data_IF_272385464870
#
_entry.id   IF_272385464870
#
_cell.length_a   1.000
_cell.length_b   1.000
_cell.length_c   1.000
_cell.angle_alpha   90.00
_cell.angle_beta   90.00
_cell.angle_gamma   90.00
#
_symmetry.space_group_name_H-M   'P 1'
#
loop_
_entity.id
_entity.type
_entity.pdbx_description
1 polymer ?
#
# COMPACT_ATOMS: atom_id res chain seq x y z
N UNK A 1 -5.49 23.81 13.92
CA UNK A 1 -5.71 23.50 13.28
C UNK A 1 -5.31 23.61 12.20
N UNK A 2 -4.24 22.65 11.89
CA UNK A 2 -4.49 22.00 10.28
C UNK A 2 -5.58 21.40 9.64
N UNK A 3 -6.26 22.55 8.68
CA UNK A 3 -6.87 22.03 7.76
C UNK A 3 -6.12 20.81 6.80
N UNK A 4 -6.67 19.76 7.36
CA UNK A 4 -6.11 18.73 5.82
C UNK A 4 -6.81 18.67 4.60
N UNK A 5 -6.56 20.03 3.75
CA UNK A 5 -7.27 19.74 2.34
C UNK A 5 -7.57 18.46 1.45
N UNK A 6 -8.31 17.58 1.76
CA UNK A 6 -8.97 16.25 1.34
C UNK A 6 -8.74 16.07 0.02
N UNK A 7 -7.25 16.90 -0.86
CA UNK A 7 -7.92 16.41 -2.55
C UNK A 7 -8.00 15.25 -2.55
N UNK A 8 -9.73 14.90 -3.18
CA UNK A 8 -10.29 12.87 -3.48
C UNK A 8 -9.49 12.41 -3.19
N UNK A 9 -9.42 12.34 -1.86
CA UNK A 9 -8.60 11.04 -1.20
C UNK A 9 -9.29 10.13 -1.07
N UNK A 10 -9.75 8.75 -2.19
CA UNK A 10 -10.58 8.04 -1.71
C UNK A 10 -9.98 6.93 -0.54
N UNK A 11 -10.58 6.91 0.76
CA UNK A 11 -9.95 7.02 2.11
C UNK A 11 -10.58 5.63 2.06
N UNK A 12 -11.99 4.92 1.48
CA UNK A 12 -11.98 4.13 1.42
C UNK A 12 -11.39 2.65 0.31
N UNK A 13 -10.61 3.19 -0.71
CA UNK A 13 -9.20 2.75 -1.01
C UNK A 13 -8.49 2.15 -0.16
N UNK A 14 -8.13 3.84 0.41
CA UNK A 14 -6.85 3.51 1.55
C UNK A 14 -6.88 2.23 2.65
N UNK A 15 -8.09 2.66 3.31
CA UNK A 15 -8.64 1.59 4.41
C UNK A 15 -8.92 -0.09 3.21
N UNK A 16 -9.04 -0.13 2.38
CA UNK A 16 -9.15 -1.55 1.79
C UNK A 16 -7.63 -2.00 1.22
N UNK A 17 -6.90 -1.38 0.95
CA UNK A 17 -5.85 -1.25 0.79
C UNK A 17 -4.39 -1.93 1.94
N UNK A 18 -4.75 -0.88 3.11
CA UNK A 18 -4.06 -1.06 4.34
C UNK A 18 -4.89 -2.06 5.14
N UNK A 19 -6.22 -2.58 4.87
CA UNK A 19 -6.45 -3.91 5.92
C UNK A 19 -6.06 -4.98 5.00
N UNK A 20 -5.95 -5.50 3.57
CA UNK A 20 -5.50 -6.18 2.88
C UNK A 20 -3.75 -6.54 3.29
N UNK A 21 -3.30 -5.47 3.05
CA UNK A 21 -2.02 -5.32 3.24
C UNK A 21 -1.82 -5.77 5.29
N UNK A 22 -2.15 -5.84 5.96
CA UNK A 22 -2.44 -5.94 6.99
C UNK A 22 -2.65 -8.39 7.67
N UNK A 23 -3.48 -8.07 6.20
CA UNK A 23 -4.44 -9.64 6.56
C UNK A 23 -3.83 -10.91 6.99
N UNK A 24 -2.21 -10.64 6.32
CA UNK A 24 -1.34 -12.02 6.96
C UNK A 24 -0.39 -11.42 7.81
N UNK A 25 -0.10 -11.68 8.80
CA UNK A 25 0.82 -11.43 9.84
C UNK A 25 2.31 -12.05 9.47
N UNK A 26 3.58 -11.31 9.00
CA UNK A 26 4.53 -11.54 8.85
C UNK A 26 4.84 -12.06 7.00
N UNK A 27 3.83 -11.63 6.26
CA UNK A 27 3.43 -11.97 4.59
C UNK A 27 4.30 -10.57 4.42
N UNK A 28 4.97 -10.64 3.48
CA UNK A 28 5.50 -9.36 2.68
C UNK A 28 4.25 -8.88 2.06
N UNK A 29 4.82 -7.78 1.82
CA UNK A 29 3.56 -6.06 1.58
C UNK A 29 2.95 -6.69 0.02
N UNK A 30 3.82 -7.13 -0.95
CA UNK A 30 3.10 -7.34 -1.73
C UNK A 30 2.81 -8.88 -2.05
N UNK A 31 3.53 -10.13 -1.28
CA UNK A 31 2.21 -11.23 -1.20
C UNK A 31 0.79 -10.96 -1.04
N UNK A 32 0.31 -10.23 0.11
CA UNK A 32 -1.07 -9.61 0.82
C UNK A 32 -1.76 -8.74 -0.19
N UNK A 33 -1.40 -7.82 -0.89
CA UNK A 33 -1.63 -7.46 -2.06
C UNK A 33 -1.67 -8.24 -3.17
N UNK A 34 -1.04 -8.79 -3.66
CA UNK A 34 -1.91 -9.43 -5.13
C UNK A 34 -2.68 -10.42 -4.89
N UNK A 35 -2.22 -10.97 -3.58
CA UNK A 35 -3.41 -12.22 -2.99
C UNK A 35 -4.85 -11.21 -3.29
N UNK A 36 -4.78 -10.06 -2.08
CA UNK A 36 -6.05 -9.33 -1.92
C UNK A 36 -7.05 -8.55 -3.48
N UNK A 37 -5.98 -7.98 -3.68
CA UNK A 37 -6.44 -7.06 -5.06
C UNK A 37 -6.45 -8.20 -6.14
N UNK A 38 -6.00 -9.26 -6.42
CA UNK A 38 -5.91 -10.27 -7.29
C UNK A 38 -5.17 -9.42 -8.51
N UNK A 39 -4.03 -9.13 -8.05
CA UNK A 39 -3.31 -8.59 -9.29
C UNK A 39 -1.60 -9.31 -9.14
N UNK A 40 -0.79 -9.41 -10.07
CA UNK A 40 0.57 -9.71 -9.99
C UNK A 40 1.35 -9.28 -9.23
N UNK A 41 2.00 -9.97 -8.14
CA UNK A 41 2.69 -9.30 -7.03
C UNK A 41 4.24 -8.57 -7.95
N UNK A 42 4.78 -8.90 -8.94
CA UNK A 42 5.35 -8.72 -9.89
C UNK A 42 5.09 -6.64 -9.89
N UNK A 43 3.99 -6.81 -10.32
CA UNK A 43 3.69 -5.38 -10.39
C UNK A 43 3.24 -4.43 -8.69
N UNK A 44 2.83 -5.33 -8.18
CA UNK A 44 3.45 -4.81 -6.51
C UNK A 44 4.79 -4.17 -6.46
N UNK A 45 4.98 -5.27 -6.71
CA UNK A 45 7.05 -5.07 -6.40
C UNK A 45 7.36 -3.90 -7.00
N UNK A 46 7.22 -3.94 -8.34
CA UNK A 46 7.54 -2.33 -9.20
C UNK A 46 7.52 -1.60 -8.73
N UNK A 47 5.71 -1.38 -8.12
CA UNK A 47 5.18 0.12 -7.42
C UNK A 47 6.36 0.19 -5.81
N UNK A 48 5.88 -0.99 -5.35
CA UNK A 48 7.18 -0.56 -4.18
C UNK A 48 8.51 0.29 -4.30
N UNK A 49 9.21 -0.32 -5.52
CA UNK A 49 10.66 0.10 -5.95
C UNK A 49 10.63 1.55 -6.31
N UNK A 50 9.38 1.97 -6.86
CA UNK A 50 9.48 3.14 -7.69
C UNK A 50 8.97 4.18 -6.72
N UNK A 51 8.53 3.54 -5.55
CA UNK A 51 8.31 4.82 -4.89
C UNK A 51 9.75 4.79 -3.29
N UNK A 52 10.44 3.84 -4.17
CA UNK A 52 11.87 3.67 -2.82
C UNK A 52 11.45 2.81 -1.60
N UNK A 53 10.63 1.83 -1.53
CA UNK A 53 10.52 0.75 -0.67
C UNK A 53 11.22 -0.41 -1.31
N UNK A 54 11.48 -1.24 -0.33
CA UNK A 54 12.16 -3.01 -0.62
C UNK A 54 10.76 -3.70 -1.13
N UNK A 55 10.84 -4.46 -2.22
CA UNK A 55 9.59 -5.79 -2.74
C UNK A 55 9.32 -6.66 -1.38
N UNK A 56 10.19 -6.28 -0.81
CA UNK A 56 10.50 -7.42 0.61
C UNK A 56 9.83 -6.41 2.05
N UNK A 57 9.57 -5.55 1.65
CA UNK A 57 8.82 -4.86 3.31
C UNK A 57 7.31 -5.28 3.32
N UNK A 58 7.39 -5.25 4.75
CA UNK A 58 6.23 -5.59 5.57
C UNK A 58 5.08 -4.43 5.79
N UNK A 59 4.31 -4.59 5.63
CA UNK A 59 2.97 -3.92 5.92
C UNK A 59 3.31 -3.37 7.25
N UNK A 60 3.83 -3.63 7.93
CA UNK A 60 3.84 -2.98 9.38
C UNK A 60 5.42 -1.85 9.46
N UNK A 61 6.26 -1.96 8.44
CA UNK A 61 7.30 -1.09 8.16
C UNK A 61 7.22 0.12 7.27
N UNK A 62 5.64 0.13 6.58
CA UNK A 62 5.29 1.56 5.84
C UNK A 62 4.66 2.42 7.22
N UNK A 63 5.29 3.78 7.03
CA UNK A 63 4.87 4.92 7.76
C UNK A 63 3.42 5.41 6.62
N UNK A 64 2.48 6.29 7.14
CA UNK A 64 1.04 7.10 6.54
C UNK A 64 1.66 7.64 5.42
N UNK A 65 3.36 8.53 4.92
CA UNK A 65 3.27 8.63 3.60
C UNK A 65 3.81 7.76 2.94
N UNK A 66 4.43 6.50 3.63
CA UNK A 66 4.62 5.20 2.16
C UNK A 66 2.97 4.83 1.94
N UNK A 67 2.17 4.37 2.94
CA UNK A 67 1.00 4.19 2.24
C UNK A 67 -0.10 5.19 1.34
N UNK A 68 0.04 6.46 1.42
CA UNK A 68 -0.51 7.08 0.44
C UNK A 68 0.60 7.56 -0.45
N UNK A 69 1.87 7.14 -0.71
CA UNK A 69 2.59 6.79 -2.08
C UNK A 69 2.13 5.53 -2.63
N UNK A 70 1.97 4.39 -2.44
CA UNK A 70 1.62 3.39 -2.71
C UNK A 70 0.05 2.67 -3.18
N UNK A 71 -0.74 3.76 -2.48
CA UNK A 71 -1.84 4.06 -2.80
C UNK A 71 -2.50 5.17 -4.05
N UNK A 72 -1.36 5.85 -4.09
CA UNK A 72 -1.26 6.98 -5.69
C UNK A 72 -0.53 5.96 -6.81
N UNK A 73 0.08 5.57 -6.61
CA UNK A 73 0.94 4.29 -7.45
C UNK A 73 0.66 3.03 -8.01
N UNK A 74 -1.00 2.80 -7.21
CA UNK A 74 -1.47 1.70 -7.58
C UNK A 74 -2.76 2.09 -8.28
N UNK A 75 -2.80 3.04 -8.39
CA UNK A 75 -3.99 3.92 -9.31
C UNK A 75 -3.44 4.26 -10.68
#
# INVERSE_FOLDING_TARGET
SLEYKGGNFDEKRFWQVARIGFSSPRKQLRNNLGHGLRIDQGVVSATLESIGLKHTVRAQELGVDDWLGLITALD
#
